data_IF_624499912706
#
_entry.id   IF_624499912706
#
_cell.length_a   1.000
_cell.length_b   1.000
_cell.length_c   1.000
_cell.angle_alpha   90.00
_cell.angle_beta   90.00
_cell.angle_gamma   90.00
#
_symmetry.space_group_name_H-M   'P 1'
#
loop_
_entity.id
_entity.type
_entity.pdbx_description
1 polymer ?
#
# COMPACT_ATOMS: atom_id res chain seq x y z
N UNK A 1 2.31 16.34 2.92
CA UNK A 1 1.31 14.99 2.46
C UNK A 1 1.73 13.95 1.42
N UNK A 2 2.11 12.82 1.87
CA UNK A 2 2.27 12.15 1.13
C UNK A 2 1.28 11.30 0.10
N UNK A 3 0.98 10.97 -1.05
CA UNK A 3 0.15 10.76 -1.79
C UNK A 3 1.07 9.32 -2.48
N UNK A 4 0.23 8.28 -2.58
CA UNK A 4 1.00 6.70 -3.76
C UNK A 4 -0.14 6.24 -4.87
N UNK A 5 -0.07 6.35 -5.68
CA UNK A 5 -1.07 5.99 -6.38
C UNK A 5 -0.46 4.35 -7.38
N UNK A 6 -1.04 3.18 -6.92
CA UNK A 6 -1.58 2.52 -8.09
C UNK A 6 -2.33 2.00 -8.93
N UNK A 7 -1.50 1.79 -10.44
CA UNK A 7 -2.33 1.62 -11.16
C UNK A 7 -3.10 -0.12 -11.37
N UNK A 8 -3.83 -0.76 -11.53
CA UNK A 8 -4.41 -2.05 -11.36
C UNK A 8 -5.07 -2.24 -12.87
N UNK A 9 -4.86 -3.24 -13.64
CA UNK A 9 -5.70 -4.26 -14.59
C UNK A 9 -5.30 -5.77 -13.90
N UNK A 10 -6.91 -6.00 -14.44
CA UNK A 10 -6.86 -7.46 -14.93
C UNK A 10 -7.55 -8.06 -16.43
N UNK A 11 -7.36 -8.87 -16.75
CA UNK A 11 -7.99 -9.54 -18.23
C UNK A 11 -9.04 -9.38 -17.91
N UNK A 12 -9.58 -8.61 -19.18
CA UNK A 12 -10.92 -8.88 -19.48
C UNK A 12 -11.29 -10.12 -20.00
N UNK A 13 -10.98 -10.85 -20.47
CA UNK A 13 -11.29 -12.16 -20.91
C UNK A 13 -11.64 -13.23 -19.73
N UNK A 14 -10.84 -12.99 -19.17
CA UNK A 14 -11.41 -13.89 -17.57
C UNK A 14 -11.19 -13.13 -16.31
N UNK A 15 -12.26 -12.48 -16.34
CA UNK A 15 -11.94 -11.38 -14.80
C UNK A 15 -11.94 -12.69 -13.76
N UNK A 16 -10.86 -13.37 -12.88
CA UNK A 16 -10.50 -14.13 -11.65
C UNK A 16 -10.89 -13.11 -10.60
N UNK A 17 -11.00 -12.21 -10.47
CA UNK A 17 -11.36 -11.01 -9.48
C UNK A 17 -11.96 -10.04 -9.64
N UNK A 18 -13.04 -9.46 -8.91
CA UNK A 18 -13.71 -8.34 -8.37
C UNK A 18 -12.91 -7.14 -7.99
N UNK A 19 -12.77 -6.33 -9.01
CA UNK A 19 -12.05 -4.73 -9.21
C UNK A 19 -12.32 -4.17 -8.40
N UNK A 20 -13.70 -3.96 -7.99
CA UNK A 20 -14.48 -2.86 -6.42
C UNK A 20 -13.56 -3.82 -5.69
N UNK A 21 -13.82 -4.41 -5.25
CA UNK A 21 -13.27 -5.40 -3.87
C UNK A 21 -12.14 -5.43 -3.88
N UNK A 22 -11.05 -5.48 -4.57
CA UNK A 22 -9.62 -5.43 -4.86
C UNK A 22 -8.89 -4.23 -4.47
N UNK A 23 -9.53 -3.14 -4.76
CA UNK A 23 -9.62 -1.49 -4.66
C UNK A 23 -9.32 -1.39 -3.52
N UNK A 24 -10.48 -2.03 -2.51
CA UNK A 24 -11.14 -1.64 -1.25
C UNK A 24 -9.63 -2.67 -0.76
N UNK A 25 -9.37 -3.36 -0.63
CA UNK A 25 -9.05 -4.09 0.23
C UNK A 25 -7.46 -4.55 -0.33
N UNK A 26 -7.05 -4.94 -1.18
CA UNK A 26 -5.75 -5.66 -1.68
C UNK A 26 -5.05 -4.51 -2.41
N UNK A 27 -5.54 -3.91 -2.52
CA UNK A 27 -4.94 -2.79 -4.02
C UNK A 27 -4.03 -2.01 -2.51
N UNK A 28 -4.50 -1.43 -1.56
CA UNK A 28 -3.91 -0.49 -0.55
C UNK A 28 -2.84 -1.59 0.10
N UNK A 29 -3.26 -2.68 -0.13
CA UNK A 29 -1.90 -3.22 1.01
C UNK A 29 -0.73 -3.83 0.19
N UNK A 30 -0.51 -3.80 -1.38
CA UNK A 30 0.50 -3.70 -2.17
C UNK A 30 1.05 -2.44 -2.19
N UNK A 31 0.31 -0.87 -2.21
CA UNK A 31 0.72 -0.15 -1.69
C UNK A 31 1.89 0.45 -0.87
N UNK A 32 1.43 -0.55 0.30
CA UNK A 32 1.41 -0.30 1.97
C UNK A 32 3.45 0.19 1.96
N UNK A 33 3.62 -0.96 1.06
CA UNK A 33 5.33 -1.19 1.61
C UNK A 33 5.61 0.21 0.67
N UNK A 34 5.38 0.60 -0.36
CA UNK A 34 6.28 1.61 -0.74
C UNK A 34 5.94 3.09 -0.03
N UNK A 35 4.66 2.88 0.22
CA UNK A 35 4.77 4.09 2.03
C UNK A 35 5.44 3.75 2.90
N UNK A 36 5.80 2.62 3.48
CA UNK A 36 6.93 2.68 4.32
C UNK A 36 8.31 2.44 3.88
N UNK A 37 8.83 2.43 2.20
CA UNK A 37 9.90 2.39 2.39
C UNK A 37 9.78 4.22 2.22
N UNK A 38 9.23 4.97 1.64
CA UNK A 38 9.29 6.22 1.98
C UNK A 38 9.31 6.66 2.89
N UNK A 39 8.67 6.70 4.07
CA UNK A 39 8.84 6.98 5.69
C UNK A 39 10.22 6.75 5.99
N UNK A 40 10.41 5.52 5.60
CA UNK A 40 12.11 4.87 6.27
C UNK A 40 13.17 5.62 5.49
N UNK A 41 12.65 6.17 4.48
CA UNK A 41 13.99 6.58 3.38
C UNK A 41 14.14 8.57 3.59
N UNK A 42 12.81 8.83 3.88
CA UNK A 42 12.83 10.41 4.34
C UNK A 42 13.59 10.73 5.57
N UNK A 43 12.99 9.93 6.60
CA UNK A 43 13.62 10.16 8.20
C UNK A 43 14.51 9.51 8.16
N UNK A 44 15.21 8.68 6.93
CA UNK A 44 16.59 8.21 7.76
C UNK A 44 17.82 9.58 7.19
N UNK A 45 17.22 10.30 6.02
CA UNK A 45 17.99 11.75 5.91
C UNK A 45 18.23 13.08 6.80
N UNK A 46 17.14 12.60 7.72
CA UNK A 46 17.30 13.87 8.47
C UNK A 46 18.39 14.15 9.83
N UNK A 47 19.21 12.90 10.05
CA UNK A 47 20.04 12.72 10.91
C UNK A 47 19.58 11.93 11.80
N UNK A 48 18.11 12.28 12.26
CA UNK A 48 17.94 11.40 13.20
C UNK A 48 17.30 9.51 13.09
N UNK A 49 17.45 8.80 14.16
CA UNK A 49 16.52 7.47 14.19
C UNK A 49 15.27 7.40 13.20
N UNK A 50 16.21 6.33 11.87
CA UNK A 50 14.79 6.05 10.69
C UNK A 50 13.60 5.92 11.65
N UNK A 51 12.29 6.25 11.04
CA UNK A 51 10.94 6.20 11.45
C UNK A 51 10.85 4.84 10.66
N UNK A 52 10.46 3.19 11.20
CA UNK A 52 10.47 2.02 10.35
C UNK A 52 9.00 1.71 10.96
N UNK A 53 8.13 2.02 9.68
CA UNK A 53 6.83 1.26 10.31
C UNK A 53 7.07 -0.38 10.25
N UNK A 54 5.85 -0.91 11.26
CA UNK A 54 5.75 -2.41 11.53
C UNK A 54 5.17 -2.62 10.33
N UNK A 55 5.14 -4.45 10.07
CA UNK A 55 4.34 -4.85 9.02
C UNK A 55 2.87 -4.62 9.83
N UNK A 56 1.58 -4.15 8.95
CA UNK A 56 0.11 -4.09 9.39
C UNK A 56 -0.57 -4.88 8.53
N UNK A 57 -1.39 -5.45 9.54
CA UNK A 57 -2.61 -6.30 8.40
C UNK A 57 -3.52 -5.30 7.96
N UNK A 58 -3.20 -4.63 6.15
CA UNK A 58 -4.11 -3.71 5.66
C UNK A 58 -5.36 -4.04 5.62
N UNK A 59 -5.56 -5.29 4.96
CA UNK A 59 -6.79 -6.04 4.68
C UNK A 59 -7.73 -6.10 5.93
N UNK A 60 -7.31 -5.86 7.24
CA UNK A 60 -7.89 -6.16 8.17
C UNK A 60 -8.63 -4.61 9.09
N UNK A 61 -7.54 -3.71 8.54
CA UNK A 61 -7.92 -2.48 8.50
C UNK A 61 -8.97 -1.66 7.74
N UNK A 62 -8.50 -2.31 6.72
CA UNK A 62 -9.86 -1.56 5.89
C UNK A 62 -11.53 -2.57 5.69
N UNK A 63 -11.12 -3.33 5.93
CA UNK A 63 -12.64 -4.18 6.61
C UNK A 63 -12.94 -4.18 8.17
N UNK A 64 -14.05 -2.92 7.95
CA UNK A 64 -15.05 -2.09 9.39
C UNK A 64 -15.63 -3.65 10.18
#
# INVERSE_FOLDING_TARGET
>A
MVTMIGLFSTDSANPNLDLEDFSKNNAPAIIFPYIREFVSNISSRTGLQPIILPPMNIIKMMKK
#
